data_IF_979704627060
#
_entry.id   IF_979704627060
#
_cell.length_a   1.000
_cell.length_b   1.000
_cell.length_c   1.000
_cell.angle_alpha   90.00
_cell.angle_beta   90.00
_cell.angle_gamma   90.00
#
_symmetry.space_group_name_H-M   'P 1'
#
loop_
_entity.id
_entity.type
_entity.pdbx_description
1 polymer ?
#
# COMPACT_ATOMS: atom_id res chain seq x y z
N UNK A 1 -0.16 -31.54 -17.07
CA UNK A 1 0.81 -30.57 -16.26
C UNK A 1 -0.40 -29.92 -15.02
N UNK A 2 -0.32 -30.03 -13.63
CA UNK A 2 -1.31 -29.27 -13.15
C UNK A 2 -0.44 -28.10 -12.51
N UNK A 3 -1.36 -26.65 -12.33
CA UNK A 3 -1.08 -26.02 -11.58
C UNK A 3 -0.52 -26.01 -10.48
N UNK A 4 0.57 -25.20 -9.84
CA UNK A 4 0.87 -25.35 -8.35
C UNK A 4 -0.35 -24.97 -7.25
N UNK A 5 -0.21 -26.35 -6.50
CA UNK A 5 -1.46 -26.38 -5.79
C UNK A 5 -0.68 -25.10 -4.21
N UNK A 6 -1.60 -24.00 -3.74
CA UNK A 6 -1.61 -22.98 -3.05
C UNK A 6 -1.58 -23.81 -1.78
N UNK A 7 -0.43 -23.79 -0.95
CA UNK A 7 -0.34 -24.33 0.50
C UNK A 7 -1.78 -23.94 1.39
N UNK A 8 -2.97 -24.73 2.14
CA UNK A 8 -3.61 -24.35 2.61
C UNK A 8 -3.46 -24.17 4.11
N UNK A 9 -2.23 -23.98 4.53
CA UNK A 9 -1.78 -23.98 5.39
C UNK A 9 -2.27 -22.36 6.40
N UNK A 10 -3.09 -21.65 6.40
CA UNK A 10 -3.68 -20.56 7.51
C UNK A 10 -5.10 -21.20 8.30
N UNK A 11 -5.32 -21.90 8.89
CA UNK A 11 -5.97 -22.59 10.06
C UNK A 11 -5.23 -22.26 11.55
N UNK A 12 -5.11 -21.34 11.77
CA UNK A 12 -5.23 -21.47 14.16
C UNK A 12 -6.47 -21.30 14.18
N UNK A 13 -7.03 -22.15 14.23
CA UNK A 13 -8.14 -22.30 15.74
C UNK A 13 -8.19 -21.47 16.78
N UNK A 14 -8.95 -20.48 17.45
CA UNK A 14 -9.03 -20.24 18.82
C UNK A 14 -10.08 -19.79 19.16
N UNK A 15 -11.39 -20.45 19.69
CA UNK A 15 -12.50 -20.22 20.78
C UNK A 15 -11.68 -19.46 21.83
N UNK A 16 -12.58 -18.67 22.39
CA UNK A 16 -12.96 -18.69 24.10
C UNK A 16 -11.48 -17.10 24.78
N UNK A 17 -12.29 -16.53 25.61
CA UNK A 17 -11.87 -15.25 25.96
C UNK A 17 -10.65 -15.01 27.07
N UNK A 18 -9.74 -14.50 26.53
CA UNK A 18 -8.75 -14.04 28.07
C UNK A 18 -8.29 -12.39 27.53
N UNK A 19 -7.88 -11.66 28.05
CA UNK A 19 -7.01 -10.12 28.10
C UNK A 19 -5.90 -10.71 28.57
N UNK A 20 -4.82 -10.55 27.50
CA UNK A 20 -3.41 -10.48 27.78
C UNK A 20 -2.65 -10.16 26.82
N UNK A 21 -2.40 -8.72 27.25
CA UNK A 21 -1.48 -7.93 25.79
C UNK A 21 -0.22 -8.55 25.48
N UNK A 22 -0.30 -8.67 24.13
CA UNK A 22 0.49 -10.02 23.39
C UNK A 22 1.29 -8.83 22.43
N UNK A 23 2.53 -8.24 22.09
CA UNK A 23 3.48 -8.21 20.88
C UNK A 23 2.43 -8.54 19.18
N UNK A 24 2.82 -7.36 18.79
CA UNK A 24 2.21 -7.63 17.21
C UNK A 24 3.08 -8.51 16.56
N UNK A 25 3.28 -10.16 16.13
CA UNK A 25 3.90 -10.62 15.73
C UNK A 25 3.57 -10.48 14.25
N UNK A 26 4.35 -10.00 13.28
CA UNK A 26 4.76 -9.81 12.28
C UNK A 26 4.61 -10.90 11.71
N UNK A 27 3.74 -10.99 10.42
CA UNK A 27 3.76 -12.46 9.89
C UNK A 27 5.21 -12.72 9.12
N UNK A 28 5.62 -14.03 9.04
CA UNK A 28 6.81 -13.97 8.20
C UNK A 28 7.34 -12.78 6.81
N UNK A 29 6.05 -13.07 5.76
CA UNK A 29 5.75 -12.55 4.74
C UNK A 29 6.09 -10.99 5.15
N UNK A 30 5.58 -10.52 6.14
CA UNK A 30 5.63 -9.01 6.45
C UNK A 30 7.17 -8.55 6.55
N UNK A 31 7.88 -9.56 7.51
CA UNK A 31 9.16 -9.55 7.79
C UNK A 31 10.38 -9.79 6.48
N UNK A 32 10.03 -10.51 5.75
CA UNK A 32 10.56 -10.43 4.48
C UNK A 32 10.49 -9.22 3.72
N UNK A 33 9.64 -8.74 3.35
CA UNK A 33 9.22 -7.68 2.57
C UNK A 33 9.56 -5.74 3.10
N UNK A 34 9.77 -6.17 4.34
CA UNK A 34 10.51 -5.00 5.32
C UNK A 34 12.24 -5.51 4.71
N UNK A 35 12.39 -6.66 5.14
CA UNK A 35 14.09 -6.65 5.17
C UNK A 35 14.70 -5.99 3.51
N UNK A 36 13.44 -6.68 2.51
CA UNK A 36 13.86 -6.28 1.04
C UNK A 36 14.13 -4.89 0.80
N UNK A 37 12.94 -4.10 1.28
CA UNK A 37 12.84 -2.71 1.48
C UNK A 37 13.94 -2.22 1.94
N UNK A 38 14.52 -2.30 3.00
CA UNK A 38 15.73 -1.87 4.39
C UNK A 38 16.74 -1.97 3.62
N UNK A 39 17.23 -3.17 2.58
CA UNK A 39 18.38 -3.96 2.19
C UNK A 39 18.48 -2.73 0.56
N UNK A 40 17.07 -2.71 -0.14
CA UNK A 40 17.21 -2.03 -1.32
C UNK A 40 17.90 -0.35 -1.32
N UNK A 41 16.95 0.39 -0.25
CA UNK A 41 17.54 1.68 0.27
C UNK A 41 18.81 1.40 0.77
N UNK A 42 19.55 1.05 1.97
CA UNK A 42 20.58 0.87 2.30
C UNK A 42 21.31 0.61 0.86
N UNK A 43 21.38 -0.40 0.02
CA UNK A 43 22.27 -0.27 -0.91
C UNK A 43 22.29 0.84 -2.16
N UNK A 44 21.11 1.44 -2.25
CA UNK A 44 20.72 3.07 -2.61
C UNK A 44 21.72 3.68 -2.33
N UNK A 45 21.85 3.96 -0.94
CA UNK A 45 22.53 4.79 -0.41
C UNK A 45 23.92 4.78 -0.06
N UNK A 46 24.72 3.64 -0.06
CA UNK A 46 26.15 3.07 0.11
C UNK A 46 26.12 2.12 -1.09
N UNK A 47 27.08 2.98 -2.78
CA UNK A 47 27.33 2.02 -3.34
C UNK A 47 28.43 1.09 -3.05
N UNK A 48 28.44 0.55 -3.55
CA UNK A 48 29.67 -0.67 -3.04
C UNK A 48 31.21 -0.20 -3.92
N UNK A 49 30.51 -0.30 -4.84
CA UNK A 49 31.29 0.41 -5.96
C UNK A 49 32.48 1.88 -6.02
N UNK A 50 32.02 3.00 -5.01
CA UNK A 50 32.48 3.78 -4.65
C UNK A 50 31.68 4.68 -3.74
N UNK A 51 32.20 5.02 -1.92
CA UNK A 51 31.60 6.05 -1.33
C UNK A 51 31.07 7.09 -1.80
N UNK A 52 31.33 7.78 -2.62
CA UNK A 52 30.78 8.85 -3.13
C UNK A 52 29.78 8.44 -4.67
N UNK A 53 29.74 7.66 -4.87
CA UNK A 53 28.54 6.83 -5.65
C UNK A 53 27.05 6.68 -5.88
N UNK A 54 26.75 6.78 -4.41
CA UNK A 54 25.66 6.24 -3.69
C UNK A 54 24.31 7.71 -4.43
N UNK A 55 23.01 6.87 -4.05
CA UNK A 55 22.24 7.88 -4.18
C UNK A 55 21.99 9.24 -2.91
N UNK A 56 22.04 10.05 -2.94
CA UNK A 56 22.07 11.41 -1.90
C UNK A 56 20.59 12.18 -1.89
N UNK A 57 19.65 11.68 -2.53
CA UNK A 57 17.98 11.83 -2.63
C UNK A 57 17.67 10.38 -2.84
N UNK A 58 16.93 10.32 -1.70
CA UNK A 58 15.91 8.84 -1.90
C UNK A 58 14.61 9.54 -1.55
N UNK A 59 13.70 9.69 -2.06
CA UNK A 59 12.09 9.21 -2.17
C UNK A 59 11.80 7.77 -1.72
N UNK A 60 11.31 7.46 -0.73
CA UNK A 60 10.72 6.38 -0.41
C UNK A 60 8.94 6.53 -0.10
N UNK A 61 7.46 5.68 -0.86
CA UNK A 61 6.33 5.35 -0.78
C UNK A 61 5.99 4.28 0.47
N UNK A 62 5.13 5.09 1.74
CA UNK A 62 4.56 3.96 2.38
C UNK A 62 3.84 3.19 1.69
N UNK A 63 3.84 2.03 2.10
CA UNK A 63 3.03 0.98 1.59
C UNK A 63 1.32 1.49 1.80
N UNK A 64 0.38 1.53 0.66
CA UNK A 64 -0.97 2.02 0.64
C UNK A 64 -1.95 1.40 1.87
N UNK A 65 -3.01 1.53 2.38
CA UNK A 65 -4.31 0.68 3.12
C UNK A 65 -4.54 -0.24 2.41
N UNK A 66 -3.62 -1.40 2.52
CA UNK A 66 -3.87 -2.64 1.56
C UNK A 66 -5.20 -3.72 1.91
N UNK A 67 -6.13 -3.17 3.26
CA UNK A 67 -7.09 -3.85 3.67
C UNK A 67 -8.61 -2.91 3.04
N UNK A 68 -8.24 -1.91 2.21
CA UNK A 68 -9.26 -0.97 1.72
C UNK A 68 -9.15 -1.06 0.30
N UNK A 69 -8.12 -1.50 -0.16
CA UNK A 69 -8.06 -1.96 -2.00
C UNK A 69 -9.56 -2.88 -2.24
N UNK A 70 -10.52 -2.72 -3.18
CA UNK A 70 -11.22 -3.10 -4.09
C UNK A 70 -11.09 -4.48 -3.94
N UNK A 71 -10.18 -5.27 -4.53
CA UNK A 71 -9.95 -6.13 -4.49
C UNK A 71 -9.33 -7.08 -3.45
N UNK A 72 -8.67 -6.34 -2.27
CA UNK A 72 -8.59 -7.17 -0.97
C UNK A 72 -10.23 -6.99 -0.48
N UNK A 73 -10.98 -6.35 -0.41
CA UNK A 73 -11.91 -6.30 0.15
C UNK A 73 -13.01 -7.42 -0.32
N UNK A 74 -12.69 -7.48 -1.41
CA UNK A 74 -13.60 -8.57 -2.42
C UNK A 74 -13.16 -10.17 -1.65
N UNK A 75 -11.67 -10.45 -1.77
CA UNK A 75 -10.91 -11.57 -1.39
C UNK A 75 -10.92 -11.67 -0.10
N UNK A 76 -10.78 -10.94 0.69
CA UNK A 76 -10.57 -11.39 2.41
C UNK A 76 -11.78 -10.59 3.13
N UNK A 77 -12.66 -9.73 2.57
CA UNK A 77 -13.86 -9.16 3.64
C UNK A 77 -14.61 -9.81 3.94
N UNK A 78 -15.16 -11.36 3.56
CA UNK A 78 -15.83 -12.02 3.78
C UNK A 78 -17.24 -11.90 3.32
N UNK A 79 -17.60 -11.11 2.83
CA UNK A 79 -19.01 -10.00 2.28
C UNK A 79 -19.11 -8.84 3.09
N UNK A 80 -18.49 -8.15 3.71
CA UNK A 80 -18.33 -7.13 4.37
C UNK A 80 -17.89 -6.20 3.18
N UNK A 81 -18.45 -4.95 3.47
CA UNK A 81 -18.11 -3.70 2.65
C UNK A 81 -17.38 -2.57 3.05
N UNK A 82 -16.61 -3.06 4.11
CA UNK A 82 -15.73 -2.38 5.07
C UNK A 82 -13.93 -2.75 4.53
N UNK A 83 -12.82 -2.14 5.05
CA UNK A 83 -11.88 -2.54 5.00
C UNK A 83 -10.95 -3.59 5.47
N UNK A 84 -10.39 -4.46 5.49
CA UNK A 84 -9.79 -5.46 5.80
C UNK A 84 -8.84 -5.16 7.04
N UNK A 85 -9.14 -4.94 8.54
CA UNK A 85 -8.33 -4.21 9.36
C UNK A 85 -6.99 -5.39 9.58
N UNK A 86 -6.97 -6.24 9.24
CA UNK A 86 -5.91 -7.41 9.45
C UNK A 86 -4.58 -7.09 8.58
N UNK A 87 -5.49 -6.85 7.11
CA UNK A 87 -3.95 -6.19 5.84
C UNK A 87 -4.16 -4.74 6.28
N UNK A 88 -4.58 -3.71 6.58
CA UNK A 88 -4.63 -2.37 7.08
C UNK A 88 -3.47 -2.30 8.05
N UNK A 89 -3.77 -3.27 9.35
CA UNK A 89 -2.40 -3.64 10.31
C UNK A 89 -1.07 -4.30 10.10
N UNK A 90 -1.20 -5.36 8.73
CA UNK A 90 0.52 -5.82 8.20
C UNK A 90 0.84 -4.32 7.51
N UNK A 91 0.10 -3.44 6.76
CA UNK A 91 0.17 -2.31 6.07
C UNK A 91 0.98 -1.41 7.10
N UNK A 92 0.41 -0.84 8.47
CA UNK A 92 1.11 -0.26 8.93
C UNK A 92 2.11 -0.71 9.87
N UNK A 93 2.29 -1.97 9.95
CA UNK A 93 3.77 -2.33 10.74
C UNK A 93 4.69 -2.19 9.90
N UNK A 94 4.39 -2.67 8.49
CA UNK A 94 5.84 -2.19 7.42
C UNK A 94 5.96 -0.81 7.61
N UNK A 95 5.03 0.51 7.39
CA UNK A 95 5.19 1.31 7.25
C UNK A 95 6.00 2.24 8.57
N UNK A 96 5.28 1.56 9.82
CA UNK A 96 6.38 1.86 10.89
C UNK A 96 7.80 1.51 11.15
N UNK A 97 8.17 0.25 9.94
CA UNK A 97 9.87 -0.18 10.17
C UNK A 97 10.13 0.65 9.06
N UNK A 98 9.35 1.28 8.04
CA UNK A 98 10.19 1.91 6.63
C UNK A 98 10.63 3.04 8.04
N UNK A 99 10.18 3.69 8.61
CA UNK A 99 9.61 4.86 9.52
C UNK A 99 11.08 4.86 10.17
N UNK A 100 11.10 3.35 10.63
CA UNK A 100 12.84 3.59 11.79
C UNK A 100 13.48 3.52 11.17
N UNK A 101 13.74 2.70 9.84
CA UNK A 101 14.53 2.38 9.03
C UNK A 101 15.36 3.46 8.07
N UNK A 102 14.21 4.88 7.79
CA UNK A 102 15.22 6.26 7.41
C UNK A 102 15.80 6.42 8.07
N UNK A 103 14.78 6.59 9.20
CA UNK A 103 15.57 7.35 10.54
C UNK A 103 17.50 7.22 10.82
N UNK A 104 16.85 5.67 10.96
CA UNK A 104 18.15 4.89 10.91
C UNK A 104 19.65 5.11 9.95
N UNK A 105 19.30 5.04 8.73
CA UNK A 105 19.66 5.91 7.31
C UNK A 105 20.24 7.42 7.51
N UNK A 106 19.53 8.00 8.16
CA UNK A 106 19.51 9.34 7.93
C UNK A 106 20.51 9.52 8.87
N UNK A 107 20.48 9.05 9.69
CA UNK A 107 21.86 9.18 11.54
C UNK A 107 23.23 8.48 10.75
N UNK A 108 23.05 7.48 10.31
CA UNK A 108 24.48 6.92 9.36
C UNK A 108 24.82 7.60 8.50
N UNK A 109 24.40 8.51 7.68
CA UNK A 109 24.84 8.97 6.36
C UNK A 109 24.27 10.69 6.83
N UNK A 110 25.21 11.51 6.68
CA UNK A 110 25.03 13.26 6.92
C UNK A 110 24.94 13.50 5.59
N UNK A 111 25.19 13.11 4.78
CA UNK A 111 24.96 13.51 3.62
C UNK A 111 23.85 13.00 2.75
N UNK A 112 23.13 11.82 3.28
CA UNK A 112 21.84 11.35 2.62
C UNK A 112 20.81 12.16 2.94
N UNK A 113 19.80 12.80 2.31
CA UNK A 113 18.43 13.32 1.78
C UNK A 113 17.27 11.98 1.59
N UNK A 114 16.83 11.53 2.79
CA UNK A 114 15.64 10.56 2.62
C UNK A 114 13.72 10.88 2.98
N UNK A 115 13.29 10.85 2.49
CA UNK A 115 11.58 11.30 2.59
C UNK A 115 11.01 10.12 2.36
N UNK A 116 10.05 9.86 3.24
CA UNK A 116 8.80 9.23 2.91
C UNK A 116 7.78 9.99 2.85
N UNK A 117 6.92 9.35 1.28
CA UNK A 117 5.74 10.07 0.83
C UNK A 117 4.72 9.05 1.51
N UNK A 118 4.17 9.96 2.08
CA UNK A 118 2.94 8.98 2.64
C UNK A 118 1.71 8.83 1.98
N UNK A 119 1.41 8.00 1.43
CA UNK A 119 0.46 7.04 0.71
C UNK A 119 -0.83 6.49 1.35
N UNK A 120 -0.28 6.66 2.47
CA UNK A 120 -1.10 5.58 3.11
C UNK A 120 -2.87 6.42 3.61
N UNK A 121 -2.30 7.40 4.53
CA UNK A 121 -3.32 8.36 5.12
C UNK A 121 -4.14 8.78 3.77
N UNK A 122 -3.63 9.26 2.88
CA UNK A 122 -4.80 10.58 1.68
C UNK A 122 -5.75 8.70 1.07
N UNK A 123 -5.22 8.16 0.70
CA UNK A 123 -6.04 6.86 0.62
C UNK A 123 -6.61 6.02 1.43
N UNK A 124 -6.26 5.60 2.48
CA UNK A 124 -7.31 5.86 3.66
C UNK A 124 -8.65 6.31 4.01
N UNK A 125 -8.61 7.77 4.40
CA UNK A 125 -9.41 8.90 4.14
C UNK A 125 -10.57 9.19 3.00
N UNK A 126 -9.52 8.95 1.84
CA UNK A 126 -10.38 8.76 -0.01
C UNK A 126 -11.26 7.29 0.26
N UNK A 127 -10.57 6.37 1.00
CA UNK A 127 -11.80 5.30 1.19
C UNK A 127 -12.38 5.47 1.98
N UNK A 128 -12.54 5.80 3.41
CA UNK A 128 -13.46 5.86 4.44
C UNK A 128 -13.87 6.84 4.15
N UNK A 129 -14.27 7.71 3.83
CA UNK A 129 -14.92 8.94 3.51
C UNK A 129 -14.60 9.65 1.79
N UNK A 130 -15.09 8.76 0.96
CA UNK A 130 -14.49 9.46 -0.56
C UNK A 130 -15.49 10.75 -0.87
N UNK A 131 -16.37 11.20 -0.44
CA UNK A 131 -17.34 12.45 -0.75
C UNK A 131 -16.64 13.91 -0.08
N UNK A 132 -15.90 13.52 1.47
CA UNK A 132 -14.92 14.51 1.82
C UNK A 132 -13.42 15.13 1.14
N UNK A 133 -13.37 14.75 -0.22
CA UNK A 133 -12.60 14.85 -0.83
C UNK A 133 -12.47 14.90 -2.50
N UNK A 134 -14.07 15.19 -2.58
CA UNK A 134 -15.11 15.05 -4.02
C UNK A 134 -15.18 13.30 -4.61
N UNK A 135 -15.00 12.77 -4.37
CA UNK A 135 -15.17 11.14 -4.49
C UNK A 135 -16.66 10.60 -4.04
N UNK A 136 -17.40 9.93 -5.24
CA UNK A 136 -18.76 9.48 -4.91
C UNK A 136 -18.87 7.90 -4.65
N UNK A 137 -17.64 7.25 -5.03
CA UNK A 137 -17.26 5.95 -5.03
C UNK A 137 -15.99 5.43 -4.80
N UNK A 138 -15.84 4.56 -3.52
CA UNK A 138 -14.48 3.71 -3.06
C UNK A 138 -14.51 2.65 -2.98
N UNK A 139 -15.46 1.99 -2.91
CA UNK A 139 -15.62 0.51 -2.95
C UNK A 139 -15.98 -0.27 -4.52
N UNK A 140 -16.65 0.07 -5.09
CA UNK A 140 -16.34 -0.20 -6.47
C UNK A 140 -15.22 0.48 -7.24
N UNK A 141 -15.32 -0.02 -8.50
CA UNK A 141 -13.90 0.49 -9.07
C UNK A 141 -14.80 0.97 -10.47
N UNK A 142 -13.54 1.93 -11.12
CA UNK A 142 -14.56 2.37 -12.34
C UNK A 142 -14.95 1.71 -13.40
N UNK A 143 -13.03 0.93 -13.28
CA UNK A 143 -13.14 -0.64 -14.38
C UNK A 143 -13.61 -1.74 -13.71
N UNK A 144 -14.28 -1.94 -13.99
CA UNK A 144 -15.12 -3.28 -13.33
C UNK A 144 -15.44 -4.03 -14.63
N UNK A 145 -13.91 -4.70 -14.36
CA UNK A 145 -14.04 -6.25 -15.75
C UNK A 145 -14.18 -7.39 -14.57
N UNK A 146 -15.53 -7.92 -15.15
CA UNK A 146 -15.66 -9.55 -14.91
C UNK A 146 -16.48 -9.66 -13.96
N UNK A 147 -17.84 -11.00 -13.78
CA UNK A 147 -18.33 -11.96 -12.53
C UNK A 147 -17.56 -11.53 -11.72
N UNK A 148 -18.54 -11.41 -9.61
CA UNK A 148 -17.84 -12.24 -8.50
C UNK A 148 -16.30 -13.30 -8.72
N UNK A 149 -16.69 -13.84 -9.99
CA UNK A 149 -15.74 -15.38 -10.16
C UNK A 149 -14.68 -14.65 -10.83
N UNK A 150 -14.90 -13.92 -11.73
CA UNK A 150 -13.97 -13.94 -13.03
C UNK A 150 -12.67 -12.64 -12.43
N UNK A 151 -11.53 -13.16 -12.19
CA UNK A 151 -10.28 -12.03 -12.06
C UNK A 151 -9.55 -11.18 -12.88
N UNK A 152 -10.21 -10.15 -13.75
CA UNK A 152 -9.48 -9.53 -14.46
C UNK A 152 -8.99 -7.88 -13.97
N UNK A 153 -8.41 -7.68 -14.11
CA UNK A 153 -7.34 -5.99 -13.73
C UNK A 153 -7.45 -5.38 -14.82
N UNK A 154 -7.43 -5.88 -16.29
CA UNK A 154 -7.46 -5.44 -17.45
C UNK A 154 -8.06 -4.85 -17.91
N UNK A 155 -8.27 -3.74 -18.46
CA UNK A 155 -8.96 -2.63 -19.03
C UNK A 155 -8.93 -1.54 -20.14
N UNK A 156 -9.70 -1.95 -21.06
CA UNK A 156 -9.51 -1.56 -22.18
C UNK A 156 -11.15 -0.52 -22.77
N UNK A 157 -11.06 0.16 -23.72
CA UNK A 157 -12.08 0.94 -24.06
C UNK A 157 -13.39 0.29 -24.49
N UNK A 158 -13.01 -0.63 -24.52
CA UNK A 158 -14.18 -1.94 -25.18
C UNK A 158 -14.44 -2.27 -23.71
N UNK A 159 -14.29 -2.24 -22.44
CA UNK A 159 -14.19 -3.37 -21.59
C UNK A 159 -16.15 -2.71 -21.05
N UNK A 160 -16.72 -3.97 -21.02
CA UNK A 160 -18.38 -3.94 -20.72
C UNK A 160 -18.36 -3.27 -18.90
N UNK A 161 -19.17 -2.09 -18.44
CA UNK A 161 -18.56 -1.76 -17.10
C UNK A 161 -17.99 -0.90 -16.82
N UNK A 162 -17.28 -0.43 -17.82
CA UNK A 162 -15.99 0.86 -17.87
C UNK A 162 -17.21 1.96 -17.21
N UNK A 163 -17.00 3.42 -16.20
CA UNK A 163 -17.60 4.10 -16.09
C UNK A 163 -17.48 5.05 -16.82
N UNK A 164 -18.16 5.95 -17.08
CA UNK A 164 -18.16 7.52 -17.73
C UNK A 164 -17.35 8.33 -17.28
N UNK A 165 -17.24 8.26 -15.70
CA UNK A 165 -16.01 9.43 -15.00
C UNK A 165 -15.29 9.13 -13.84
N UNK A 166 -13.56 8.76 -14.61
CA UNK A 166 -13.28 8.17 -13.59
C UNK A 166 -12.63 8.73 -12.04
N UNK A 167 -13.11 10.03 -12.10
CA UNK A 167 -13.21 10.74 -11.10
C UNK A 167 -13.89 10.69 -10.03
N UNK A 168 -15.23 10.78 -10.69
CA UNK A 168 -16.12 9.90 -9.39
C UNK A 168 -15.24 8.95 -8.54
N UNK A 169 -14.46 8.12 -8.73
CA UNK A 169 -13.98 6.61 -8.50
C UNK A 169 -13.07 7.16 -7.58
N UNK A 170 -12.18 6.99 -6.61
CA UNK A 170 -11.21 6.65 -5.46
C UNK A 170 -10.06 5.08 -6.92
N UNK A 171 -10.52 4.57 -6.73
CA UNK A 171 -9.96 3.38 -7.66
C UNK A 171 -10.82 3.60 -8.89
N UNK A 172 -9.40 3.31 -9.81
CA UNK A 172 -9.51 3.04 -11.34
C UNK A 172 -9.77 1.69 -11.41
N UNK A 173 -9.24 0.57 -10.79
CA UNK A 173 -8.96 -0.61 -10.78
C UNK A 173 -9.10 -1.65 -9.61
N UNK A 174 -9.16 -2.84 -9.79
CA UNK A 174 -9.03 -3.19 -8.17
C UNK A 174 -8.28 -3.47 -6.89
N UNK A 175 -6.89 -2.32 -7.20
CA UNK A 175 -6.33 -2.32 -6.29
C UNK A 175 -5.26 -0.56 -7.01
N UNK A 176 -5.69 -0.33 -8.63
CA UNK A 176 -4.83 1.26 -8.62
C UNK A 176 -5.41 2.66 -8.13
N UNK A 177 -5.27 3.71 -7.81
CA UNK A 177 -6.38 4.48 -7.51
C UNK A 177 -6.49 5.50 -8.81
N UNK A 178 -7.13 6.20 -9.23
CA UNK A 178 -7.68 7.03 -10.21
C UNK A 178 -6.79 7.72 -10.40
N UNK A 179 -6.95 8.49 -11.33
CA UNK A 179 -6.15 9.85 -11.78
C UNK A 179 -6.42 11.21 -10.74
N UNK A 180 -7.81 11.38 -10.15
CA UNK A 180 -8.20 12.35 -9.51
C UNK A 180 -7.56 11.80 -8.23
N UNK A 181 -7.47 10.41 -7.86
CA UNK A 181 -7.09 10.10 -6.47
C UNK A 181 -5.52 10.17 -6.66
N UNK A 182 -4.63 9.81 -7.78
CA UNK A 182 -3.50 10.03 -7.72
C UNK A 182 -2.95 11.59 -7.70
N UNK A 183 -3.95 12.75 -7.78
CA UNK A 183 -3.37 14.10 -7.92
C UNK A 183 -3.83 14.11 -6.23
N UNK A 184 -4.89 13.70 -5.33
CA UNK A 184 -4.77 14.40 -3.83
C UNK A 184 -3.83 13.44 -3.79
N UNK A 185 -3.29 12.70 -3.65
CA UNK A 185 -1.94 11.44 -2.95
C UNK A 185 -0.74 12.54 -3.32
N UNK A 186 -0.54 13.35 -4.54
CA UNK A 186 0.15 13.99 -5.45
C UNK A 186 0.78 15.13 -4.08
N UNK A 187 -0.49 15.75 -3.70
CA UNK A 187 -0.77 17.26 -3.29
C UNK A 187 -0.29 16.91 -1.72
N UNK A 188 -0.53 15.67 -1.46
CA UNK A 188 -0.36 15.58 -0.03
C UNK A 188 1.21 15.24 0.59
N UNK A 189 1.73 14.79 -0.48
CA UNK A 189 3.14 14.62 -0.49
C UNK A 189 4.35 15.75 -1.14
N UNK A 190 3.75 16.77 -1.07
CA UNK A 190 4.44 17.99 -1.91
C UNK A 190 6.06 18.40 -0.93
N UNK A 191 5.65 18.57 0.68
CA UNK A 191 5.90 19.05 1.39
C UNK A 191 7.86 17.61 1.66
N UNK A 192 7.27 16.95 2.01
CA UNK A 192 8.62 15.90 1.42
C UNK A 192 9.23 15.64 0.18
N UNK A 193 8.81 15.89 -0.85
CA UNK A 193 9.41 16.17 -2.20
C UNK A 193 10.43 17.25 -1.84
N UNK A 194 9.97 18.32 -1.37
CA UNK A 194 10.26 19.59 -0.75
C UNK A 194 11.94 19.43 -0.05
N UNK A 195 11.65 18.52 0.78
CA UNK A 195 13.31 18.26 1.83
C UNK A 195 14.28 17.37 1.06
N UNK A 196 13.65 16.84 -0.43
CA UNK A 196 14.93 16.03 -0.96
C UNK A 196 15.64 17.00 -2.10
N UNK A 197 15.43 18.19 -1.81
CA UNK A 197 15.63 19.48 -2.93
C UNK A 197 16.37 20.20 -2.16
N UNK A 198 15.44 20.87 -0.76
CA UNK A 198 15.99 22.28 -0.41
C UNK A 198 17.31 21.24 0.65
#
# INVERSE_FOLDING_TARGET
>A
MPPPSCPTRCISSAQGPAISSRTTTTTPRCRAATTSTVTAISSSASSPASPTLGARRIGVTSLPPLGCLPATIRLYGKGRSGCVERLNGDAETFNNKLNITVEALAKKHSDLKIAIFDIYTPLRNMSESPASQGFLEARKTCCQTGTRKTRVYLCNPATAGLCRNASDFVYFDGVHPSEAANLVIAESTILAGISLVT
#
